data_IF_901413558611
#
_entry.id   IF_901413558611
#
_cell.length_a   1.000
_cell.length_b   1.000
_cell.length_c   1.000
_cell.angle_alpha   90.00
_cell.angle_beta   90.00
_cell.angle_gamma   90.00
#
_symmetry.space_group_name_H-M   'P 1'
#
loop_
_entity.id
_entity.type
_entity.pdbx_description
1 polymer ?
#
# COMPACT_ATOMS: atom_id res chain seq x y z
N UNK A 1 7.52 7.51 30.96
CA UNK A 1 6.33 7.87 30.05
C UNK A 1 4.99 8.13 30.93
N UNK A 2 4.30 9.15 30.98
CA UNK A 2 3.62 9.75 31.69
C UNK A 2 2.26 8.80 31.83
N UNK A 3 1.32 8.86 32.80
CA UNK A 3 0.14 7.77 32.84
C UNK A 3 -0.95 8.69 32.04
N UNK A 4 -0.76 10.20 31.58
CA UNK A 4 -1.74 10.49 31.01
C UNK A 4 -1.55 10.38 28.94
N UNK A 5 -0.37 9.89 28.90
CA UNK A 5 -0.26 9.39 27.66
C UNK A 5 -0.52 8.54 27.25
N UNK A 6 -0.51 7.41 28.36
CA UNK A 6 -1.33 6.05 28.20
C UNK A 6 -2.45 5.85 28.38
N UNK A 7 -3.26 6.74 29.13
CA UNK A 7 -4.57 6.81 28.79
C UNK A 7 -5.40 7.35 28.17
N UNK A 8 -4.59 8.25 27.36
CA UNK A 8 -5.05 9.38 26.40
C UNK A 8 -5.07 8.60 25.06
N UNK A 9 -3.85 7.34 24.96
CA UNK A 9 -3.58 5.92 23.96
C UNK A 9 -4.75 5.40 24.31
N UNK A 10 -5.29 4.46 24.96
CA UNK A 10 -6.07 3.75 25.11
C UNK A 10 -6.98 4.12 24.69
N UNK A 11 -7.72 4.98 24.98
CA UNK A 11 -9.00 5.75 24.30
C UNK A 11 -9.37 6.25 22.81
N UNK A 12 -7.84 6.05 22.18
CA UNK A 12 -7.99 6.19 20.87
C UNK A 12 -7.84 4.55 19.97
N UNK A 13 -7.04 4.08 20.64
CA UNK A 13 -7.08 2.50 20.22
C UNK A 13 -8.89 1.81 20.13
N UNK A 14 -9.58 2.29 21.55
CA UNK A 14 -10.42 1.42 21.52
C UNK A 14 -11.92 2.48 20.97
N UNK A 15 -11.82 3.99 20.20
CA UNK A 15 -12.24 4.79 19.62
C UNK A 15 -12.22 3.65 18.21
N UNK A 16 -11.11 3.41 18.02
CA UNK A 16 -10.93 2.94 16.58
C UNK A 16 -11.60 1.68 15.97
N UNK A 17 -11.47 0.87 17.20
CA UNK A 17 -12.39 -0.30 17.38
C UNK A 17 -13.86 -0.64 17.31
N UNK A 18 -14.19 0.09 17.73
CA UNK A 18 -15.73 0.84 17.39
C UNK A 18 -15.69 1.16 15.95
N UNK A 19 -15.17 2.36 15.62
CA UNK A 19 -15.18 2.89 13.69
C UNK A 19 -15.10 1.72 12.67
N UNK A 20 -14.71 0.26 12.53
CA UNK A 20 -14.19 -0.58 11.64
C UNK A 20 -15.46 -2.01 11.70
N UNK A 21 -15.99 -1.83 12.67
CA UNK A 21 -17.24 -2.92 12.44
C UNK A 21 -16.39 -4.22 12.95
N UNK A 22 -17.06 -4.96 13.98
CA UNK A 22 -16.93 -6.17 13.98
C UNK A 22 -17.14 -7.11 13.35
N UNK A 23 -16.13 -7.46 12.51
CA UNK A 23 -16.13 -8.60 11.43
C UNK A 23 -15.87 -9.84 12.76
N UNK A 24 -17.01 -10.55 12.90
CA UNK A 24 -17.09 -11.44 13.60
C UNK A 24 -15.74 -12.27 14.07
N UNK A 25 -15.15 -12.81 14.94
CA UNK A 25 -14.43 -13.95 15.10
C UNK A 25 -14.39 -15.33 14.37
N UNK A 26 -13.84 -14.78 13.21
CA UNK A 26 -13.94 -16.38 12.14
C UNK A 26 -12.67 -17.09 12.19
N UNK A 27 -13.03 -18.45 13.54
CA UNK A 27 -11.55 -19.50 13.69
C UNK A 27 -11.05 -18.58 14.53
N UNK A 28 -11.23 -19.75 16.07
CA UNK A 28 -10.41 -19.04 17.12
C UNK A 28 -9.13 -19.49 17.10
N UNK A 29 -8.53 -20.10 16.20
CA UNK A 29 -7.21 -20.43 15.88
C UNK A 29 -6.45 -18.99 14.87
N UNK A 30 -4.87 -18.78 15.29
CA UNK A 30 -4.36 -18.24 15.19
C UNK A 30 -3.94 -17.98 13.38
N UNK A 31 -3.87 -17.01 12.48
CA UNK A 31 -2.98 -17.31 11.43
C UNK A 31 -1.95 -17.34 11.94
N UNK A 32 -0.50 -17.80 11.14
CA UNK A 32 0.72 -17.94 11.56
C UNK A 32 1.57 -17.61 10.01
N UNK A 33 2.48 -16.69 10.57
CA UNK A 33 3.33 -16.04 9.38
C UNK A 33 4.93 -15.99 10.20
N UNK A 34 5.68 -15.40 9.58
CA UNK A 34 7.16 -15.86 8.66
C UNK A 34 7.55 -17.13 8.85
N UNK A 35 9.25 -17.47 8.76
CA UNK A 35 9.89 -18.74 8.83
C UNK A 35 10.85 -19.00 9.68
N UNK A 36 11.97 -20.01 9.54
CA UNK A 36 12.50 -19.72 10.56
C UNK A 36 13.64 -19.17 10.96
N UNK A 37 13.92 -18.25 9.41
CA UNK A 37 14.47 -17.17 9.37
C UNK A 37 14.43 -15.67 10.29
N UNK A 38 15.41 -14.95 10.34
CA UNK A 38 14.99 -13.58 11.09
C UNK A 38 14.57 -12.60 10.13
N UNK A 39 14.92 -12.99 8.65
CA UNK A 39 14.18 -11.54 7.28
C UNK A 39 12.57 -12.50 7.44
N UNK A 40 12.26 -13.67 7.34
CA UNK A 40 10.99 -13.68 6.95
C UNK A 40 10.49 -13.31 8.11
N UNK A 41 10.52 -13.87 9.41
CA UNK A 41 9.92 -12.84 10.38
C UNK A 41 9.63 -11.12 10.35
N UNK A 42 10.36 -10.48 10.12
CA UNK A 42 10.17 -9.09 10.17
C UNK A 42 9.65 -8.81 8.88
N UNK A 43 9.88 -9.64 7.99
CA UNK A 43 9.55 -9.32 6.40
C UNK A 43 7.87 -9.61 6.53
N UNK A 44 7.55 -10.57 6.95
CA UNK A 44 5.81 -11.05 7.00
C UNK A 44 5.55 -10.07 8.03
N UNK A 45 5.82 -9.94 9.56
CA UNK A 45 5.32 -8.48 10.27
C UNK A 45 5.00 -7.38 9.74
N UNK A 46 6.22 -6.79 8.76
CA UNK A 46 5.91 -5.43 7.70
C UNK A 46 5.09 -5.70 6.79
N UNK A 47 4.49 -6.58 6.64
CA UNK A 47 3.44 -7.07 5.42
C UNK A 47 2.17 -6.85 6.25
N UNK A 48 2.14 -8.07 7.40
CA UNK A 48 0.83 -7.91 7.85
C UNK A 48 0.92 -6.27 8.57
N UNK A 49 1.68 -5.60 9.37
CA UNK A 49 1.38 -4.08 9.42
C UNK A 49 1.33 -3.08 8.42
N UNK A 50 1.73 -3.38 7.15
CA UNK A 50 1.48 -2.81 5.69
C UNK A 50 -0.21 -3.06 5.48
N UNK A 51 -1.03 -3.80 6.21
CA UNK A 51 -2.47 -4.25 5.81
C UNK A 51 -3.25 -2.89 6.90
N UNK A 52 -4.43 -3.08 6.65
CA UNK A 52 -5.42 -2.55 7.46
C UNK A 52 -5.49 -3.61 8.43
N UNK A 53 -5.20 -4.27 8.94
CA UNK A 53 -4.80 -5.25 9.88
C UNK A 53 -4.37 -4.43 10.84
N UNK A 54 -5.06 -3.81 11.81
CA UNK A 54 -4.43 -3.34 13.25
C UNK A 54 -3.91 -4.05 14.30
N UNK A 55 -2.74 -3.87 14.44
CA UNK A 55 -2.29 -4.98 16.05
C UNK A 55 -2.90 -4.20 17.46
N UNK A 56 -4.04 -4.68 18.12
CA UNK A 56 -4.40 -4.37 19.57
C UNK A 56 -4.12 -4.50 20.55
N UNK A 57 -3.56 -6.05 20.66
CA UNK A 57 -2.39 -6.05 21.54
C UNK A 57 -1.52 -7.34 21.16
N UNK A 58 -0.29 -7.48 21.52
CA UNK A 58 1.02 -8.57 21.68
C UNK A 58 1.21 -9.13 22.61
N UNK A 59 1.90 -10.11 22.37
CA UNK A 59 2.61 -11.04 23.91
C UNK A 59 3.89 -11.88 22.73
N UNK A 60 4.75 -11.34 23.84
CA UNK A 60 6.09 -12.04 23.60
C UNK A 60 5.98 -13.90 24.10
N UNK A 61 5.86 -14.55 23.02
CA UNK A 61 5.80 -16.36 23.55
C UNK A 61 7.54 -15.90 23.91
N UNK A 62 8.26 -16.89 24.72
CA UNK A 62 9.23 -17.00 25.32
C UNK A 62 9.46 -18.22 26.10
N UNK A 63 10.70 -19.19 25.58
CA UNK A 63 11.30 -19.75 26.63
C UNK A 63 12.73 -19.11 26.84
N UNK A 64 12.41 -19.07 28.43
CA UNK A 64 14.07 -18.35 29.01
C UNK A 64 14.61 -19.61 29.72
N UNK A 65 15.69 -19.20 29.36
CA UNK A 65 16.77 -19.92 30.58
C UNK A 65 16.65 -19.00 31.60
N UNK A 66 18.05 -19.62 32.58
CA UNK A 66 18.15 -18.95 33.98
C UNK A 66 18.56 -17.14 34.06
N UNK A 67 19.43 -16.79 32.91
CA UNK A 67 19.99 -15.84 32.33
C UNK A 67 18.73 -14.66 31.73
N UNK A 68 17.87 -15.14 31.55
CA UNK A 68 16.67 -14.62 30.41
C UNK A 68 16.89 -14.64 28.76
N UNK A 69 17.90 -15.23 28.73
CA UNK A 69 18.11 -15.74 27.03
C UNK A 69 17.18 -16.67 26.78
N UNK A 70 16.87 -16.86 25.58
CA UNK A 70 15.91 -17.62 24.70
C UNK A 70 15.37 -17.28 23.57
N UNK A 71 14.82 -18.50 22.89
CA UNK A 71 13.94 -18.49 21.47
C UNK A 71 12.61 -17.56 22.23
N UNK A 72 11.90 -16.86 20.63
CA UNK A 72 11.07 -16.00 21.10
C UNK A 72 9.91 -16.25 19.85
N UNK A 73 8.66 -15.97 19.90
CA UNK A 73 7.96 -15.71 19.23
C UNK A 73 7.03 -14.80 18.92
N UNK A 74 6.03 -14.15 18.32
CA UNK A 74 5.02 -13.05 19.01
C UNK A 74 3.43 -14.11 18.50
N UNK A 75 2.32 -13.37 19.22
CA UNK A 75 0.91 -13.38 19.08
C UNK A 75 0.83 -12.18 19.03
N UNK A 76 -0.35 -12.05 18.04
CA UNK A 76 -0.46 -10.26 18.00
C UNK A 76 -1.92 -11.01 17.19
N UNK A 77 -2.91 -10.12 18.21
CA UNK A 77 -4.21 -9.99 18.16
C UNK A 77 -4.62 -8.95 17.35
N UNK A 78 -5.38 -8.76 16.07
CA UNK A 78 -5.34 -7.63 15.42
C UNK A 78 -6.95 -7.75 15.07
N UNK A 79 -7.33 -6.52 14.88
CA UNK A 79 -8.83 -6.44 13.83
C UNK A 79 -9.36 -7.50 13.01
N UNK A 80 -8.12 -8.13 13.06
CA UNK A 80 -8.85 -9.16 11.62
C UNK A 80 -8.44 -10.82 12.35
N UNK A 81 -8.12 -10.98 13.60
CA UNK A 81 -7.75 -11.61 14.15
C UNK A 81 -6.57 -12.12 14.61
N UNK A 82 -6.41 -13.22 15.50
CA UNK A 82 -5.33 -13.47 15.85
C UNK A 82 -4.28 -14.38 14.53
N UNK A 83 -2.83 -13.24 15.29
CA UNK A 83 -2.00 -13.72 14.30
C UNK A 83 -0.50 -14.60 15.09
N UNK A 84 0.30 -15.20 14.14
CA UNK A 84 1.52 -15.58 15.03
C UNK A 84 2.73 -15.44 14.39
N UNK A 85 3.48 -14.58 14.82
CA UNK A 85 4.84 -14.67 14.27
C UNK A 85 5.98 -15.86 14.52
N UNK A 86 6.30 -16.86 13.74
CA UNK A 86 6.73 -18.45 14.64
C UNK A 86 8.25 -17.96 15.05
N UNK A 87 8.90 -17.31 14.19
CA UNK A 87 10.69 -17.53 15.05
C UNK A 87 11.27 -16.52 14.47
N UNK A 88 12.68 -17.12 14.69
CA UNK A 88 14.08 -16.13 14.14
C UNK A 88 14.05 -15.27 14.60
N UNK A 89 13.75 -15.45 16.13
CA UNK A 89 13.78 -13.92 17.06
C UNK A 89 14.50 -14.79 18.71
N UNK A 90 15.45 -14.27 19.12
CA UNK A 90 16.03 -14.99 19.77
C UNK A 90 16.37 -13.54 20.80
N UNK A 91 17.01 -14.08 22.06
CA UNK A 91 17.82 -12.88 22.58
C UNK A 91 18.99 -13.54 23.44
N UNK A 92 19.94 -12.32 24.45
CA UNK A 92 20.81 -12.56 25.18
C UNK A 92 22.17 -13.24 24.66
N UNK A 93 21.88 -12.70 22.87
CA UNK A 93 23.55 -12.77 22.23
C UNK A 93 23.34 -11.71 21.10
N UNK A 94 24.29 -10.99 20.92
CA UNK A 94 24.55 -9.91 19.82
C UNK A 94 24.24 -10.79 18.53
N UNK A 95 23.21 -10.50 17.76
CA UNK A 95 23.38 -11.45 16.27
C UNK A 95 21.85 -10.96 15.65
N UNK A 96 22.03 -12.16 14.73
CA UNK A 96 20.75 -11.65 13.57
C UNK A 96 19.20 -12.05 14.36
N UNK A 97 19.14 -12.71 15.71
CA UNK A 97 17.56 -13.27 16.20
C UNK A 97 17.37 -12.00 17.08
N UNK A 98 18.75 -11.89 17.87
CA UNK A 98 18.39 -10.22 18.78
C UNK A 98 17.79 -9.53 17.72
N UNK A 99 18.52 -8.95 17.06
CA UNK A 99 18.16 -7.77 16.29
C UNK A 99 17.04 -7.86 15.49
N UNK A 100 16.31 -9.01 15.09
CA UNK A 100 15.13 -8.90 14.33
C UNK A 100 13.86 -9.34 16.09
N UNK A 101 14.20 -9.47 16.81
CA UNK A 101 13.29 -9.45 18.12
C UNK A 101 13.04 -8.02 18.15
N UNK A 102 14.33 -7.15 18.34
CA UNK A 102 14.36 -6.10 18.76
C UNK A 102 13.69 -4.86 17.86
N UNK A 103 14.12 -5.50 16.26
CA UNK A 103 13.10 -4.52 15.03
C UNK A 103 11.21 -5.01 15.04
N UNK A 104 11.20 -5.99 15.20
CA UNK A 104 9.65 -6.46 15.25
C UNK A 104 9.03 -5.88 16.36
N UNK A 105 9.65 -5.47 17.77
CA UNK A 105 8.92 -5.35 18.64
C UNK A 105 9.11 -3.50 18.32
N UNK A 106 10.01 -3.00 17.82
CA UNK A 106 10.30 -1.40 17.51
C UNK A 106 8.70 -1.31 16.62
N UNK A 107 8.35 -2.53 15.32
CA UNK A 107 7.73 -1.83 14.40
C UNK A 107 6.38 -2.22 15.07
N UNK A 108 6.09 -3.00 16.20
CA UNK A 108 4.79 -3.09 16.94
C UNK A 108 4.43 -1.34 17.73
N UNK A 109 5.39 -0.90 18.77
CA UNK A 109 5.60 -0.21 19.34
C UNK A 109 4.95 1.22 18.46
N UNK A 110 6.09 1.33 17.54
CA UNK A 110 5.86 2.68 16.35
C UNK A 110 4.14 2.37 16.13
N UNK A 111 3.45 1.16 16.13
CA UNK A 111 2.00 1.39 15.89
C UNK A 111 1.08 1.07 17.34
N UNK A 112 1.53 2.20 18.45
CA UNK A 112 1.75 2.08 19.67
C UNK A 112 1.07 0.83 20.38
N UNK A 113 1.26 -0.52 19.90
CA UNK A 113 1.11 -1.45 20.42
C UNK A 113 2.07 -2.09 20.87
N UNK A 114 2.05 -1.97 22.31
CA UNK A 114 3.01 -2.51 23.19
C UNK A 114 3.01 -4.05 23.66
N UNK A 115 3.81 -4.78 23.52
CA UNK A 115 4.03 -6.34 23.56
C UNK A 115 4.19 -6.42 25.29
N UNK A 116 3.54 -7.78 25.64
CA UNK A 116 3.41 -7.94 27.01
C UNK A 116 4.33 -9.50 26.86
N UNK A 117 5.53 -9.54 27.96
CA UNK A 117 5.99 -10.74 28.16
C UNK A 117 4.97 -12.04 28.31
N UNK A 118 5.06 -13.14 27.84
CA UNK A 118 4.67 -14.52 28.19
C UNK A 118 5.37 -15.34 28.21
N UNK A 119 6.09 -16.19 29.19
CA UNK A 119 6.90 -17.14 29.49
C UNK A 119 6.31 -18.58 29.65
N UNK A 120 6.62 -19.23 28.87
CA UNK A 120 6.24 -20.42 28.94
C UNK A 120 6.95 -21.49 28.42
N UNK A 121 6.77 -22.46 28.87
CA UNK A 121 7.44 -23.91 28.58
C UNK A 121 7.63 -24.05 27.10
N UNK A 122 8.73 -25.23 27.08
CA UNK A 122 9.81 -24.95 25.35
C UNK A 122 8.70 -26.17 24.43
N UNK A 123 7.29 -26.75 25.17
CA UNK A 123 6.35 -27.31 24.61
C UNK A 123 5.65 -26.29 23.60
N UNK A 124 5.49 -25.16 24.47
CA UNK A 124 4.12 -24.65 23.92
C UNK A 124 5.26 -23.32 22.60
N UNK A 125 6.25 -22.67 22.90
CA UNK A 125 6.99 -22.32 21.74
C UNK A 125 6.90 -23.13 20.78
N UNK A 126 7.41 -24.64 21.04
CA UNK A 126 7.46 -24.87 19.73
C UNK A 126 6.62 -25.18 18.94
N UNK A 127 5.32 -25.41 19.60
CA UNK A 127 3.29 -25.39 19.16
C UNK A 127 3.46 -24.00 18.17
N UNK A 128 4.34 -22.77 18.63
CA UNK A 128 3.96 -21.54 18.03
C UNK A 128 4.75 -21.47 16.81
N UNK A 129 5.61 -22.42 17.43
CA UNK A 129 6.89 -22.54 15.88
C UNK A 129 6.45 -23.21 14.48
N UNK A 130 5.42 -24.51 15.27
CA UNK A 130 5.31 -25.44 14.12
C UNK A 130 3.50 -25.37 13.56
N UNK A 131 3.26 -24.12 13.59
CA UNK A 131 1.28 -23.76 13.20
C UNK A 131 0.43 -24.22 13.97
N UNK A 132 1.61 -24.84 15.60
CA UNK A 132 0.31 -26.11 16.28
C UNK A 132 0.09 -25.36 17.81
N UNK A 133 -0.70 -24.34 17.75
CA UNK A 133 -1.13 -24.16 19.18
C UNK A 133 -2.24 -24.51 19.68
N UNK A 134 -2.26 -24.85 20.70
CA UNK A 134 -3.83 -25.34 21.32
C UNK A 134 -4.38 -24.59 22.14
N UNK A 135 -5.78 -23.96 22.11
CA UNK A 135 -6.79 -22.84 22.38
C UNK A 135 -6.24 -22.84 23.93
N UNK A 136 -5.77 -23.29 24.39
CA UNK A 136 -5.12 -23.60 26.05
C UNK A 136 -3.77 -23.19 26.06
N UNK A 137 -3.16 -22.90 24.93
CA UNK A 137 -1.79 -22.59 24.74
C UNK A 137 -2.29 -21.36 24.63
N UNK A 138 -2.98 -20.42 24.16
CA UNK A 138 -3.52 -19.43 23.33
C UNK A 138 -3.95 -18.30 24.57
N UNK A 139 -4.81 -19.38 25.37
CA UNK A 139 -5.27 -18.93 26.78
C UNK A 139 -4.30 -18.44 27.71
N UNK A 140 -3.32 -19.14 27.74
CA UNK A 140 -1.81 -19.63 28.61
C UNK A 140 -1.19 -18.56 28.32
N UNK A 141 -1.25 -18.00 27.02
CA UNK A 141 -0.15 -17.15 26.56
C UNK A 141 -1.08 -15.42 26.88
N UNK A 142 -2.27 -15.09 26.45
CA UNK A 142 -2.93 -14.37 26.87
C UNK A 142 -2.91 -13.70 28.44
N UNK A 143 -3.04 -14.89 29.40
CA UNK A 143 -2.70 -14.72 30.27
C UNK A 143 -1.21 -14.12 31.02
N UNK A 144 -0.65 -14.62 29.87
CA UNK A 144 1.02 -14.10 30.19
C UNK A 144 2.03 -15.19 30.48
N UNK A 145 1.47 -16.64 30.50
CA UNK A 145 2.47 -17.34 31.01
C UNK A 145 2.96 -17.76 32.50
N UNK A 146 3.72 -18.00 32.76
CA UNK A 146 4.61 -18.20 34.22
C UNK A 146 5.16 -17.08 34.82
N UNK A 147 4.20 -16.25 35.36
CA UNK A 147 3.99 -14.86 36.12
C UNK A 147 5.40 -14.85 36.76
N UNK A 148 6.35 -16.03 37.41
CA UNK A 148 7.02 -15.74 37.86
C UNK A 148 8.39 -15.89 37.79
N UNK A 149 8.83 -15.79 36.11
CA UNK A 149 9.88 -16.01 35.08
C UNK A 149 9.73 -14.65 34.10
N UNK A 150 8.64 -13.81 34.02
CA UNK A 150 8.39 -12.47 33.28
C UNK A 150 9.39 -11.78 33.63
N UNK A 151 10.18 -11.24 32.37
CA UNK A 151 10.80 -9.76 32.21
C UNK A 151 10.05 -8.87 31.45
N UNK A 152 10.12 -7.87 31.96
CA UNK A 152 9.67 -6.73 31.00
C UNK A 152 10.17 -6.30 29.75
N UNK A 153 9.24 -6.65 28.60
CA UNK A 153 9.65 -6.16 27.42
C UNK A 153 10.60 -4.56 26.94
N UNK A 154 10.64 -4.14 28.39
CA UNK A 154 11.08 -2.84 28.46
C UNK A 154 12.57 -3.43 28.50
N UNK A 155 12.87 -4.45 28.69
CA UNK A 155 14.31 -4.74 28.76
C UNK A 155 15.10 -4.62 26.99
N UNK A 156 14.49 -4.78 26.16
CA UNK A 156 14.76 -4.90 24.63
C UNK A 156 15.08 -3.28 24.32
N UNK A 157 14.42 -2.70 24.89
CA UNK A 157 14.48 -1.15 24.44
C UNK A 157 15.35 -0.58 24.65
N UNK A 158 16.18 -1.03 25.55
CA UNK A 158 17.70 -0.43 25.52
C UNK A 158 19.05 -1.19 24.31
N UNK A 159 18.37 -2.39 24.06
CA UNK A 159 18.93 -2.76 22.97
C UNK A 159 19.55 -2.09 21.67
N UNK A 160 20.64 -1.71 21.40
CA UNK A 160 20.91 -1.18 20.44
C UNK A 160 20.69 -0.85 19.08
N UNK A 161 20.49 -2.31 18.74
CA UNK A 161 19.35 -2.45 17.11
C UNK A 161 17.78 -1.64 17.40
N UNK A 162 17.27 -1.64 18.41
CA UNK A 162 16.01 -0.85 18.84
C UNK A 162 16.38 0.61 18.55
N UNK A 163 17.39 1.30 18.34
CA UNK A 163 17.55 2.58 18.51
C UNK A 163 17.93 2.95 17.33
N UNK A 164 18.31 1.82 16.02
CA UNK A 164 18.47 2.12 14.71
C UNK A 164 16.74 2.53 13.93
N UNK A 165 17.11 3.24 12.70
CA UNK A 165 16.20 3.84 11.92
C UNK A 165 15.60 2.77 10.69
N UNK A 166 16.25 2.00 10.63
CA UNK A 166 16.32 1.17 9.67
C UNK A 166 15.20 -0.18 9.77
N UNK A 167 14.28 0.08 10.28
CA UNK A 167 13.39 -1.00 10.74
C UNK A 167 12.36 -1.18 9.35
N UNK A 168 12.10 0.34 8.68
CA UNK A 168 11.26 -0.23 7.77
C UNK A 168 12.06 -0.39 6.47
N UNK A 169 13.67 -0.56 6.22
CA UNK A 169 14.38 -1.10 5.13
C UNK A 169 14.01 -2.55 5.05
N UNK A 170 13.38 -3.15 5.90
CA UNK A 170 13.33 -4.62 5.78
C UNK A 170 11.85 -4.51 5.30
N UNK A 171 11.24 -3.74 4.82
CA UNK A 171 9.86 -3.86 3.72
C UNK A 171 10.17 -4.59 1.89
N UNK A 172 9.78 -5.49 1.87
CA UNK A 172 9.35 -5.46 0.59
C UNK A 172 8.06 -4.62 0.37
N UNK A 173 8.15 -3.80 -1.19
CA UNK A 173 6.99 -3.46 -1.32
C UNK A 173 6.00 -4.11 -1.71
N UNK A 174 4.54 -4.25 -1.40
CA UNK A 174 3.47 -4.79 -0.80
C UNK A 174 2.56 -4.23 -2.02
N UNK A 175 2.29 -5.11 -3.14
CA UNK A 175 1.79 -4.37 -4.23
C UNK A 175 -0.02 -4.70 -3.69
N UNK A 176 -1.19 -3.16 -3.54
CA UNK A 176 -2.09 -3.97 -3.05
C UNK A 176 -2.87 -3.80 -4.22
N UNK A 177 -3.29 -5.43 -4.52
CA UNK A 177 -3.77 -6.07 -5.37
C UNK A 177 -5.37 -5.30 -5.45
N UNK A 178 -5.97 -5.28 -4.59
CA UNK A 178 -7.13 -4.67 -4.36
C UNK A 178 -7.35 -3.50 -4.72
N UNK A 179 -6.52 -2.59 -4.48
CA UNK A 179 -6.71 -1.06 -5.41
C UNK A 179 -5.62 -0.97 -6.38
N UNK A 180 -5.84 -2.09 -7.37
CA UNK A 180 -5.26 -1.96 -8.64
C UNK A 180 -6.35 -1.93 -9.67
N UNK A 181 -6.04 -0.82 -10.50
CA UNK A 181 -7.05 -1.08 -11.66
C UNK A 181 -7.41 -2.60 -12.16
N UNK A 182 -8.49 -2.87 -12.69
CA UNK A 182 -8.69 -4.21 -13.72
C UNK A 182 -7.64 -4.55 -14.44
N UNK A 183 -6.95 -3.90 -15.38
CA UNK A 183 -6.10 -4.06 -16.16
C UNK A 183 -4.56 -4.36 -16.16
N UNK A 184 -4.43 -3.94 -14.91
CA UNK A 184 -3.35 -4.36 -14.36
C UNK A 184 -2.92 -5.51 -13.17
N UNK A 185 -4.04 -6.24 -13.04
CA UNK A 185 -3.93 -7.47 -12.20
C UNK A 185 -3.46 -8.32 -13.08
N UNK A 186 -3.86 -8.50 -14.01
CA UNK A 186 -2.49 -9.59 -14.76
C UNK A 186 -1.20 -9.04 -14.96
N UNK A 187 -0.65 -7.71 -15.14
CA UNK A 187 0.51 -7.51 -15.25
C UNK A 187 1.18 -7.14 -13.97
N UNK A 188 0.26 -7.28 -13.03
CA UNK A 188 1.14 -7.08 -11.70
C UNK A 188 1.84 -8.14 -10.91
N UNK A 189 1.61 -9.12 -11.74
CA UNK A 189 2.91 -10.29 -11.45
C UNK A 189 3.78 -10.40 -11.99
N UNK A 190 3.81 -9.33 -13.27
CA UNK A 190 5.14 -9.36 -13.59
C UNK A 190 5.93 -8.36 -13.49
N UNK A 191 5.74 -7.33 -12.83
CA UNK A 191 6.27 -6.33 -12.17
C UNK A 191 7.26 -6.49 -11.08
N UNK A 192 7.25 -7.60 -10.52
CA UNK A 192 8.45 -7.93 -9.73
C UNK A 192 9.19 -8.43 -10.46
N UNK A 193 9.43 -8.78 -11.79
CA UNK A 193 10.28 -8.93 -12.79
C UNK A 193 11.19 -8.61 -13.59
N UNK A 194 10.01 -7.95 -14.11
CA UNK A 194 10.54 -6.87 -15.38
C UNK A 194 9.91 -5.73 -15.04
N UNK A 195 10.16 -4.66 -14.17
CA UNK A 195 8.81 -3.35 -13.20
C UNK A 195 9.33 -2.18 -15.09
N UNK A 196 10.34 -2.37 -15.64
CA UNK A 196 9.82 -1.28 -16.38
C UNK A 196 9.46 -1.51 -18.15
N UNK A 197 9.41 -3.16 -17.99
CA UNK A 197 8.25 -3.60 -19.13
C UNK A 197 7.18 -3.00 -19.18
N UNK A 198 6.90 -3.84 -17.76
CA UNK A 198 5.10 -3.06 -17.43
C UNK A 198 5.07 -2.12 -16.90
N UNK A 199 6.00 -1.16 -16.87
CA UNK A 199 5.86 0.83 -16.74
C UNK A 199 5.21 0.97 -18.26
N UNK A 200 6.48 0.16 -19.14
CA UNK A 200 6.05 0.91 -20.44
C UNK A 200 4.64 0.49 -21.12
N UNK A 201 4.78 -0.60 -20.73
CA UNK A 201 3.14 -1.13 -21.57
C UNK A 201 1.91 -0.91 -21.16
N UNK A 202 1.71 -0.36 -19.44
CA UNK A 202 0.84 0.39 -19.14
C UNK A 202 0.91 1.76 -19.55
N UNK A 203 1.52 2.18 -19.62
CA UNK A 203 1.95 3.81 -20.07
C UNK A 203 1.71 3.76 -21.59
N UNK A 204 1.67 2.82 -21.95
CA UNK A 204 1.25 2.56 -23.70
C UNK A 204 -0.06 2.20 -23.77
N UNK A 205 -0.76 1.64 -22.39
CA UNK A 205 -2.09 1.01 -22.60
C UNK A 205 -3.07 2.48 -22.48
N UNK A 206 -2.64 2.96 -21.59
CA UNK A 206 -3.36 4.49 -21.26
C UNK A 206 -2.97 5.31 -22.29
N UNK A 207 -1.68 5.68 -23.17
CA UNK A 207 -2.08 5.94 -24.33
C UNK A 207 -3.03 6.31 -25.54
N UNK A 208 -3.17 4.66 -25.27
CA UNK A 208 -3.83 3.91 -26.64
C UNK A 208 -5.35 3.80 -25.95
N UNK A 209 -5.73 3.47 -25.03
CA UNK A 209 -7.06 3.78 -24.97
C UNK A 209 -7.49 5.42 -24.98
N UNK A 210 -6.91 6.29 -24.53
CA UNK A 210 -7.32 7.87 -24.59
C UNK A 210 -7.21 7.90 -26.53
N UNK A 211 -5.99 7.51 -26.79
CA UNK A 211 -6.33 7.67 -28.86
C UNK A 211 -7.05 7.07 -29.11
N UNK A 212 -8.17 5.97 -29.18
CA UNK A 212 -8.86 5.10 -29.45
C UNK A 212 -10.22 5.81 -29.42
N UNK A 213 -10.53 7.04 -28.69
CA UNK A 213 -12.06 7.65 -28.44
C UNK A 213 -11.43 9.15 -28.66
N UNK A 214 -10.54 9.45 -29.34
CA UNK A 214 -10.33 10.74 -29.87
C UNK A 214 -10.20 10.38 -31.21
N UNK A 215 -11.19 11.40 -32.16
CA UNK A 215 -11.56 11.76 -33.63
C UNK A 215 -10.03 11.79 -34.10
N UNK A 216 -10.59 10.95 -35.06
CA UNK A 216 -9.44 10.77 -36.68
C UNK A 216 -8.96 12.01 -36.88
N UNK A 217 -7.71 11.98 -36.83
CA UNK A 217 -6.59 12.93 -37.10
C UNK A 217 -5.97 14.03 -36.13
N UNK A 218 -6.30 14.29 -34.83
CA UNK A 218 -6.53 14.96 -33.54
C UNK A 218 -5.27 14.16 -32.77
N UNK A 219 -4.74 12.59 -32.87
CA UNK A 219 -3.86 12.37 -32.15
C UNK A 219 -2.62 11.86 -33.19
N UNK A 220 -2.17 12.62 -34.17
CA UNK A 220 -1.08 12.43 -35.46
C UNK A 220 -0.15 13.19 -35.00
N UNK A 221 1.24 13.15 -34.42
CA UNK A 221 2.43 13.53 -34.87
C UNK A 221 1.99 14.96 -33.72
N UNK A 222 1.84 14.56 -32.55
CA UNK A 222 1.76 15.84 -31.65
C UNK A 222 3.11 15.64 -31.03
N UNK A 223 3.36 16.29 -30.15
CA UNK A 223 4.49 16.08 -28.55
C UNK A 223 3.24 15.60 -27.32
N UNK A 224 4.33 15.04 -26.54
CA UNK A 224 3.58 14.30 -25.44
C UNK A 224 2.29 15.28 -24.60
N UNK A 225 3.46 16.34 -24.25
CA UNK A 225 2.54 17.16 -23.08
C UNK A 225 1.22 17.74 -24.00
N UNK A 226 0.94 17.80 -25.73
CA UNK A 226 0.00 18.99 -26.47
C UNK A 226 -0.92 17.80 -26.84
N UNK A 227 -0.41 16.23 -26.40
CA UNK A 227 -1.54 15.35 -26.83
C UNK A 227 -2.47 14.88 -25.73
N UNK A 228 -2.34 15.57 -23.90
CA UNK A 228 -2.89 15.53 -23.18
C UNK A 228 -3.86 16.68 -23.12
N UNK A 229 -3.25 17.93 -23.14
CA UNK A 229 -3.79 19.27 -23.29
C UNK A 229 -5.24 19.20 -24.49
N UNK A 230 -4.96 18.93 -25.72
CA UNK A 230 -5.67 18.37 -26.72
C UNK A 230 -6.93 17.52 -26.71
N UNK A 231 -6.41 16.44 -25.55
CA UNK A 231 -7.68 15.34 -25.35
C UNK A 231 -8.60 15.79 -24.23
N UNK A 232 -8.38 16.43 -22.79
CA UNK A 232 -8.93 16.99 -22.17
C UNK A 232 -9.51 18.42 -21.63
N UNK A 233 -8.69 19.05 -22.49
CA UNK A 233 -8.21 20.82 -21.50
C UNK A 233 -8.66 21.96 -22.75
N UNK A 234 -8.24 21.43 -23.60
CA UNK A 234 -8.77 22.81 -24.81
C UNK A 234 -10.20 23.06 -24.71
N UNK A 235 -10.88 24.24 -25.10
CA UNK A 235 -11.94 24.59 -25.86
C UNK A 235 -12.45 23.48 -26.62
N UNK A 236 -13.19 22.92 -26.74
CA UNK A 236 -14.01 21.38 -27.63
C UNK A 236 -13.30 20.28 -27.18
N UNK A 237 -12.17 20.69 -26.22
CA UNK A 237 -11.62 19.32 -25.73
C UNK A 237 -12.86 17.74 -26.24
N UNK A 238 -12.24 16.53 -26.98
CA UNK A 238 -13.02 15.33 -27.30
C UNK A 238 -13.58 14.87 -25.86
N UNK A 239 -12.44 14.83 -24.64
CA UNK A 239 -13.14 14.17 -23.50
C UNK A 239 -13.44 14.85 -22.70
N UNK A 240 -13.96 14.29 -21.81
CA UNK A 240 -14.50 15.31 -20.19
C UNK A 240 -14.78 14.68 -19.48
N UNK A 241 -14.56 15.14 -18.10
CA UNK A 241 -15.06 14.52 -16.81
C UNK A 241 -16.31 15.56 -16.40
N UNK A 242 -17.51 15.26 -16.56
CA UNK A 242 -18.57 15.92 -15.87
C UNK A 242 -18.78 16.35 -14.95
N UNK A 243 -18.27 15.89 -13.90
CA UNK A 243 -18.14 16.43 -12.54
C UNK A 243 -16.88 16.81 -12.07
N UNK A 244 -16.07 17.43 -13.14
CA UNK A 244 -14.97 18.44 -12.00
C UNK A 244 -14.89 19.89 -12.54
N UNK A 245 -14.80 21.06 -12.15
CA UNK A 245 -14.72 22.02 -12.50
C UNK A 245 -13.01 22.32 -13.18
N UNK A 246 -13.10 23.25 -14.10
CA UNK A 246 -11.79 23.73 -14.92
C UNK A 246 -10.54 23.38 -14.15
N UNK A 247 -10.85 23.85 -13.19
CA UNK A 247 -9.40 24.13 -12.58
C UNK A 247 -8.54 22.47 -12.02
N UNK A 248 -9.73 21.67 -12.13
CA UNK A 248 -9.64 20.63 -11.17
C UNK A 248 -8.72 19.16 -12.84
N UNK A 249 -9.89 19.82 -13.89
CA UNK A 249 -9.71 19.19 -15.13
C UNK A 249 -8.08 19.57 -15.51
N UNK A 250 -7.78 20.61 -15.55
CA UNK A 250 -6.71 21.45 -15.70
C UNK A 250 -5.61 20.65 -14.68
N UNK A 251 -5.54 20.27 -13.22
CA UNK A 251 -4.86 19.98 -12.38
C UNK A 251 -4.56 17.97 -12.85
N UNK A 252 -5.64 17.60 -13.51
CA UNK A 252 -5.30 16.38 -13.83
C UNK A 252 -4.81 15.75 -15.17
N UNK A 253 -5.28 17.08 -16.23
CA UNK A 253 -3.84 17.18 -17.07
C UNK A 253 -2.79 17.23 -17.08
N UNK A 254 -2.58 18.44 -16.28
CA UNK A 254 -0.76 18.24 -15.53
C UNK A 254 -0.30 17.35 -15.18
N UNK A 255 -1.38 16.17 -14.34
CA UNK A 255 -0.42 14.92 -14.02
C UNK A 255 -0.23 14.04 -15.01
N UNK A 256 -1.32 14.16 -15.98
CA UNK A 256 -0.82 12.85 -17.22
C UNK A 256 0.67 13.59 -17.45
N UNK A 257 0.60 14.23 -18.20
CA UNK A 257 2.30 15.22 -18.51
C UNK A 257 3.29 15.17 -17.71
N UNK A 258 3.06 15.29 -16.41
CA UNK A 258 3.97 15.03 -15.67
C UNK A 258 4.50 13.63 -15.32
N UNK A 259 3.49 12.87 -15.08
CA UNK A 259 3.85 11.46 -14.85
C UNK A 259 4.48 10.97 -16.02
N UNK A 260 3.59 10.88 -17.62
CA UNK A 260 4.51 10.39 -18.50
C UNK A 260 5.65 11.63 -19.13
N UNK A 261 5.71 12.71 -18.80
CA UNK A 261 7.28 12.94 -18.70
C UNK A 261 8.22 12.49 -17.87
N UNK A 262 8.52 12.28 -16.79
CA UNK A 262 8.85 11.36 -15.23
C UNK A 262 8.99 9.63 -15.82
N UNK A 263 8.16 9.16 -16.00
CA UNK A 263 8.22 7.34 -16.34
C UNK A 263 8.79 7.16 -18.03
N UNK A 264 8.22 7.59 -18.87
CA UNK A 264 8.64 7.35 -20.36
C UNK A 264 9.64 7.87 -20.51
N UNK A 265 9.65 9.07 -20.54
CA UNK A 265 10.48 9.67 -21.09
C UNK A 265 12.19 8.97 -20.59
N UNK A 266 12.97 9.15 -19.24
CA UNK A 266 13.94 8.26 -19.07
C UNK A 266 14.15 7.40 -19.52
N UNK A 267 13.02 6.15 -19.23
CA UNK A 267 13.04 4.88 -19.87
C UNK A 267 13.73 4.68 -21.32
N UNK A 268 12.96 5.97 -22.19
CA UNK A 268 13.08 5.63 -23.63
C UNK A 268 14.66 6.26 -23.82
N UNK A 269 15.35 6.84 -22.63
CA UNK A 269 16.86 7.64 -22.60
C UNK A 269 17.87 7.27 -21.96
N UNK A 270 17.85 6.12 -20.84
CA UNK A 270 18.35 5.61 -20.17
C UNK A 270 17.94 4.13 -19.30
N UNK A 271 17.80 3.15 -20.51
CA UNK A 271 17.06 1.70 -20.32
C UNK A 271 18.59 0.86 -19.10
N UNK A 272 19.15 1.32 -18.95
CA UNK A 272 19.70 0.64 -17.92
C UNK A 272 20.12 0.97 -16.65
N UNK A 273 19.27 2.19 -15.79
CA UNK A 273 19.40 2.72 -14.73
C UNK A 273 17.93 1.70 -13.81
N UNK A 274 18.70 1.30 -12.49
CA UNK A 274 17.71 0.78 -11.99
C UNK A 274 17.22 1.97 -11.56
N UNK A 275 15.61 1.74 -11.13
CA UNK A 275 14.82 2.76 -10.89
C UNK A 275 14.36 2.00 -9.37
N UNK A 276 14.44 2.83 -8.46
CA UNK A 276 14.26 2.53 -7.09
C UNK A 276 12.74 2.81 -6.40
N UNK A 277 12.11 3.58 -7.77
CA UNK A 277 10.88 3.75 -7.18
C UNK A 277 9.89 3.45 -8.20
N UNK A 278 9.84 2.43 -9.35
CA UNK A 278 9.52 1.82 -9.80
C UNK A 278 7.77 1.61 -9.18
N UNK A 279 8.10 1.26 -8.35
CA UNK A 279 6.63 0.86 -7.31
C UNK A 279 5.30 1.79 -7.05
N UNK A 280 6.55 2.79 -7.13
CA UNK A 280 5.44 4.32 -6.85
C UNK A 280 5.06 4.78 -8.27
N UNK A 281 5.58 4.60 -9.23
CA UNK A 281 5.50 4.71 -10.76
C UNK A 281 4.18 4.30 -10.97
N UNK A 282 4.52 2.82 -10.62
CA UNK A 282 3.06 2.04 -11.19
C UNK A 282 1.76 2.66 -10.17
N UNK A 283 2.11 3.05 -9.38
CA UNK A 283 0.62 3.24 -8.28
C UNK A 283 0.18 4.76 -8.95
N UNK A 284 1.24 5.23 -9.50
CA UNK A 284 0.53 6.76 -10.64
C UNK A 284 0.14 6.37 -11.34
N UNK A 285 0.65 5.79 -12.33
CA UNK A 285 -0.15 4.91 -13.85
C UNK A 285 -1.11 4.00 -13.33
N UNK A 286 -1.55 3.53 -12.39
CA UNK A 286 -2.79 2.90 -11.76
C UNK A 286 -3.77 3.89 -11.56
N UNK A 287 -3.79 5.03 -10.59
CA UNK A 287 -4.41 6.34 -10.51
C UNK A 287 -4.73 7.04 -11.67
N UNK A 288 -3.66 7.03 -13.06
CA UNK A 288 -3.97 7.83 -14.25
C UNK A 288 -5.00 6.61 -15.49
N UNK A 289 -5.22 5.39 -14.65
CA UNK A 289 -5.42 4.25 -15.58
C UNK A 289 -7.41 4.95 -15.11
N UNK A 290 -7.44 4.75 -14.10
CA UNK A 290 -9.12 5.15 -13.06
C UNK A 290 -9.37 6.60 -13.95
N UNK A 291 -8.30 7.59 -13.87
CA UNK A 291 -8.75 9.05 -14.58
C UNK A 291 -9.55 9.01 -16.05
N UNK A 292 -8.82 7.52 -17.09
CA UNK A 292 -8.85 7.48 -18.30
C UNK A 292 -10.37 6.45 -18.38
N UNK A 293 -10.89 6.14 -17.60
CA UNK A 293 -12.30 4.91 -17.48
C UNK A 293 -13.29 6.07 -17.27
N UNK A 294 -12.75 6.83 -16.11
CA UNK A 294 -13.61 8.16 -16.03
C UNK A 294 -13.83 9.00 -16.76
N UNK A 295 -13.14 9.46 -18.10
CA UNK A 295 -13.47 10.25 -18.90
C UNK A 295 -14.09 9.65 -19.96
N UNK A 296 -15.02 10.44 -20.34
CA UNK A 296 -16.04 10.40 -20.96
C UNK A 296 -16.04 10.87 -22.70
N UNK A 297 -16.93 10.46 -23.61
CA UNK A 297 -16.95 11.51 -24.92
C UNK A 297 -17.76 12.88 -24.90
N UNK A 298 -16.87 13.72 -24.92
CA UNK A 298 -18.14 14.93 -25.52
C UNK A 298 -19.17 14.53 -26.28
N UNK A 299 -20.64 14.45 -25.45
CA UNK A 299 -21.87 14.58 -26.18
C UNK A 299 -21.57 16.01 -27.13
N UNK A 300 -21.27 16.20 -28.88
CA UNK A 300 -21.59 17.24 -29.18
C UNK A 300 -22.91 17.81 -29.48
N UNK A 301 -23.84 18.35 -28.78
CA UNK A 301 -25.30 18.86 -28.71
C UNK A 301 -24.97 18.95 -30.68
N UNK A 302 -26.73 18.35 -31.36
CA UNK A 302 -26.74 18.68 -32.42
C UNK A 302 -27.26 19.83 -33.38
N UNK A 303 -26.67 20.98 -32.60
CA UNK A 303 -27.43 22.51 -32.90
C UNK A 303 -26.42 22.96 -33.19
N UNK A 304 -26.10 22.39 -34.73
CA UNK A 304 -25.19 23.50 -35.88
C UNK A 304 -25.56 22.81 -36.98
N UNK A 305 -26.20 22.66 -37.49
CA UNK A 305 -27.00 22.15 -39.23
C UNK A 305 -28.62 22.93 -39.27
N UNK A 306 -28.39 24.36 -39.54
CA UNK A 306 -29.16 25.07 -40.88
C UNK A 306 -28.42 26.29 -41.40
N UNK A 307 -27.89 25.98 -42.45
CA UNK A 307 -27.60 26.46 -43.53
C UNK A 307 -28.79 27.69 -43.55
N UNK A 308 -28.36 28.82 -43.02
CA UNK A 308 -29.06 30.16 -45.00
C UNK A 308 -28.27 30.39 -45.72
N UNK A 309 -28.01 29.66 -46.53
CA UNK A 309 -27.88 30.10 -47.54
C UNK A 309 -28.22 31.34 -48.24
N UNK A 310 -27.93 32.58 -47.57
CA UNK A 310 -27.62 34.05 -48.18
C UNK A 310 -27.87 34.02 -49.71
N UNK A 311 -28.92 33.69 -50.50
CA UNK A 311 -28.97 34.48 -51.76
C UNK A 311 -28.89 36.18 -51.91
N UNK A 312 -28.03 36.27 -52.52
CA UNK A 312 -28.12 38.32 -52.49
C UNK A 312 -28.84 38.81 -53.44
N UNK A 313 -29.71 39.40 -53.23
CA UNK A 313 -30.60 40.36 -53.70
C UNK A 313 -30.06 41.12 -55.23
N UNK A 314 -30.35 40.85 -55.83
CA UNK A 314 -30.48 41.14 -57.53
C UNK A 314 -30.42 42.40 -57.73
N UNK A 315 -29.20 43.07 -57.98
CA UNK A 315 -29.52 44.42 -58.95
C UNK A 315 -31.01 44.89 -59.18
N UNK A 316 -31.22 46.05 -58.91
CA UNK A 316 -32.35 46.74 -59.82
C UNK A 316 -31.58 48.26 -60.18
N UNK A 317 -31.67 48.62 -61.70
CA UNK A 317 -30.85 49.44 -61.96
C UNK A 317 -32.93 49.82 -61.85
N UNK A 318 -32.96 51.38 -61.88
CA UNK A 318 -33.73 52.47 -62.72
C UNK A 318 -33.10 53.96 -62.67
N UNK A 319 -32.28 54.52 -63.00
CA UNK A 319 -32.64 56.06 -63.88
C UNK A 319 -33.62 56.52 -62.80
N UNK A 320 -33.24 57.60 -62.32
CA UNK A 320 -33.95 59.63 -63.30
C UNK A 320 -33.68 60.47 -62.34
#
# INVERSE_FOLDING_TARGET
MSIRSYVTRQFRAYAWAVLVGERGNDTGQPRYIGGPTCDEAIGDLLVLLGTCSRPLKAWIISDLDTFGHGDHALLIETTDGAVVVRGGLTSGYNGQGARALASSIKLLVDRDCYPEDAVVRRDVLLRARHCALLDEDIELIRNGGDVRRRQHFTHYLDAPYFRERRTWEYGRPVLPLSLLHPSLRSTAQEFFVKPDQVLRDVARDIEHRVKTQLPKGRSRGQREGAFWNNAFSEDNAPLVWPDLEKGEVIARVKLFEGAFGTIRNPRAHRPDVPDDHAFEELLLLNMLLSFVDEAEPRQMDGTSETMENGVPPASEERTS
#
